data_IF_156915538137
#
_entry.id   IF_156915538137
#
_cell.length_a   1.000
_cell.length_b   1.000
_cell.length_c   1.000
_cell.angle_alpha   90.00
_cell.angle_beta   90.00
_cell.angle_gamma   90.00
#
_symmetry.space_group_name_H-M   'P 1'
#
loop_
_entity.id
_entity.type
_entity.pdbx_description
1 polymer ?
#
# COMPACT_ATOMS: atom_id res chain seq x y z
N UNK A 1 18.73 -16.00 -29.99
CA UNK A 1 18.57 -14.52 -29.53
C UNK A 1 16.98 -15.06 -29.32
N UNK A 2 16.85 -14.64 -27.91
CA UNK A 2 15.64 -14.42 -27.54
C UNK A 2 14.68 -12.92 -27.74
N UNK A 3 13.91 -12.64 -28.48
CA UNK A 3 13.22 -11.82 -28.45
C UNK A 3 13.45 -10.82 -26.62
N UNK A 4 13.94 -9.77 -26.69
CA UNK A 4 13.44 -9.23 -25.70
C UNK A 4 12.15 -8.82 -25.55
N UNK A 5 11.17 -9.18 -24.66
CA UNK A 5 9.79 -9.26 -24.53
C UNK A 5 9.25 -7.49 -24.13
N UNK A 6 8.97 -6.85 -25.15
CA UNK A 6 8.87 -5.14 -25.24
C UNK A 6 7.14 -4.85 -24.56
N UNK A 7 7.59 -5.06 -23.39
CA UNK A 7 6.63 -4.33 -22.68
C UNK A 7 6.24 -2.74 -22.83
N UNK A 8 4.70 -2.58 -22.84
CA UNK A 8 4.36 -1.41 -22.48
C UNK A 8 3.87 -1.06 -20.91
N UNK A 9 4.13 -0.15 -20.25
CA UNK A 9 4.08 0.08 -18.98
C UNK A 9 2.75 0.89 -18.84
N UNK A 10 1.82 1.07 -17.36
CA UNK A 10 1.16 1.65 -17.33
C UNK A 10 0.69 1.61 -15.69
N UNK A 11 0.69 3.03 -14.98
CA UNK A 11 0.30 3.46 -13.86
C UNK A 11 -1.50 3.07 -13.79
N UNK A 12 -2.19 2.61 -12.79
CA UNK A 12 -3.39 2.78 -12.53
C UNK A 12 -3.71 3.99 -11.22
N UNK A 13 -4.50 4.86 -11.65
CA UNK A 13 -4.98 6.14 -11.39
C UNK A 13 -6.34 6.44 -11.16
N UNK A 14 -7.00 5.52 -10.30
CA UNK A 14 -8.10 6.29 -9.91
C UNK A 14 -8.86 7.64 -9.57
N UNK A 15 -9.55 7.83 -8.99
CA UNK A 15 -10.04 9.05 -8.83
C UNK A 15 -9.57 9.17 -7.05
N UNK A 16 -8.58 10.43 -6.74
CA UNK A 16 -7.67 10.63 -6.19
C UNK A 16 -6.06 9.94 -5.87
N UNK A 17 -5.75 9.32 -7.53
CA UNK A 17 -4.44 9.18 -7.37
C UNK A 17 -3.51 10.11 -8.27
N UNK A 18 -2.43 9.40 -8.58
CA UNK A 18 -1.92 10.59 -9.91
C UNK A 18 -0.88 9.71 -10.34
N UNK A 19 0.18 9.94 -11.40
CA UNK A 19 0.48 8.88 -11.83
C UNK A 19 2.09 8.95 -11.17
N UNK A 20 2.73 9.73 -10.38
CA UNK A 20 3.59 9.45 -9.41
C UNK A 20 3.28 8.80 -8.46
N UNK A 21 1.92 8.51 -7.90
CA UNK A 21 1.38 7.84 -6.71
C UNK A 21 0.17 6.86 -7.10
N UNK A 22 0.32 6.31 -7.90
CA UNK A 22 -0.72 5.19 -8.68
C UNK A 22 -1.12 3.89 -7.49
N UNK A 23 -2.34 3.37 -7.85
CA UNK A 23 -3.23 2.68 -6.45
C UNK A 23 -2.25 1.07 -7.25
N UNK A 24 -1.81 1.02 -8.63
CA UNK A 24 -1.60 -0.40 -9.14
C UNK A 24 -0.11 0.02 -10.30
N UNK A 25 0.76 -0.96 -10.05
CA UNK A 25 1.03 -0.87 -11.66
C UNK A 25 1.36 -1.66 -12.13
N UNK A 26 1.17 -1.57 -13.93
CA UNK A 26 0.43 -2.77 -14.70
C UNK A 26 1.62 -2.42 -15.95
N UNK A 27 2.25 -3.79 -16.79
CA UNK A 27 2.59 -3.60 -18.01
C UNK A 27 1.93 -4.99 -18.76
N UNK A 28 2.30 -5.16 -20.16
CA UNK A 28 1.23 -5.80 -21.27
C UNK A 28 2.58 -5.95 -22.66
N UNK A 29 2.30 -7.13 -22.46
CA UNK A 29 3.31 -7.76 -23.68
C UNK A 29 2.17 -8.59 -24.86
N UNK A 30 2.36 -7.96 -25.90
CA UNK A 30 0.95 -8.70 -26.75
C UNK A 30 -0.34 -8.84 -26.17
N UNK A 31 -1.00 -10.29 -25.49
CA UNK A 31 -1.71 -10.13 -24.71
C UNK A 31 -2.19 -10.55 -23.56
N UNK A 32 -0.55 -10.52 -23.09
CA UNK A 32 0.13 -11.05 -21.61
C UNK A 32 -0.56 -9.52 -20.79
N UNK A 33 -0.66 -9.49 -20.08
CA UNK A 33 -0.87 -8.43 -18.90
C UNK A 33 -0.78 -9.03 -17.68
N UNK A 34 -0.08 -8.32 -16.65
CA UNK A 34 1.06 -8.37 -15.59
C UNK A 34 0.53 -7.54 -14.98
N UNK A 35 0.74 -7.71 -13.60
CA UNK A 35 0.29 -6.75 -12.74
C UNK A 35 1.77 -6.75 -11.60
N UNK A 36 2.66 -5.75 -10.60
CA UNK A 36 3.24 -5.34 -9.76
C UNK A 36 2.22 -6.05 -8.24
N UNK A 37 2.80 -7.35 -7.76
CA UNK A 37 2.25 -7.66 -6.65
C UNK A 37 3.31 -6.50 -5.83
N UNK A 38 2.27 -5.63 -4.85
CA UNK A 38 2.99 -4.88 -3.53
C UNK A 38 3.03 -5.59 -2.29
N UNK A 39 2.72 -7.10 -2.45
CA UNK A 39 3.10 -8.03 -1.08
C UNK A 39 4.27 -8.78 -1.33
N UNK A 40 4.57 -9.31 -2.54
CA UNK A 40 5.90 -9.46 -2.78
C UNK A 40 7.12 -9.38 -3.69
N UNK A 41 6.87 -7.99 -4.07
CA UNK A 41 7.15 -7.00 -4.99
C UNK A 41 7.78 -7.81 -6.29
N UNK A 42 6.73 -8.49 -7.06
CA UNK A 42 7.29 -9.07 -8.44
C UNK A 42 5.69 -9.05 -9.47
N UNK A 43 5.79 -9.32 -10.60
CA UNK A 43 5.33 -9.09 -11.48
C UNK A 43 4.77 -11.08 -11.91
N UNK A 44 3.14 -10.46 -11.74
CA UNK A 44 2.58 -11.62 -11.96
C UNK A 44 1.74 -11.70 -13.08
N UNK A 45 1.49 -12.65 -13.81
CA UNK A 45 0.81 -13.00 -14.83
C UNK A 45 -1.11 -12.92 -14.45
N UNK A 46 -1.55 -11.73 -15.00
CA UNK A 46 -2.95 -11.91 -14.38
C UNK A 46 -4.09 -13.19 -14.53
N UNK A 47 -3.29 -14.50 -15.80
CA UNK A 47 -4.03 -15.10 -16.02
C UNK A 47 -3.62 -16.78 -14.56
N UNK A 48 -2.46 -16.38 -14.43
CA UNK A 48 -1.55 -16.88 -12.91
C UNK A 48 -2.59 -16.72 -11.90
N UNK A 49 -3.64 -15.91 -11.75
CA UNK A 49 -3.85 -15.32 -10.23
C UNK A 49 -4.97 -15.00 -10.03
N UNK A 50 -5.70 -15.01 -8.79
CA UNK A 50 -6.79 -14.36 -8.72
C UNK A 50 -7.39 -12.88 -9.55
N UNK A 51 -6.76 -12.61 -9.55
CA UNK A 51 -7.22 -11.32 -10.25
C UNK A 51 -7.35 -11.47 -11.96
N UNK A 52 -9.10 -11.02 -11.69
CA UNK A 52 -9.44 -11.39 -13.30
C UNK A 52 -9.76 -10.48 -14.05
N UNK A 53 -9.29 -9.34 -14.43
CA UNK A 53 -9.26 -8.82 -15.46
C UNK A 53 -7.86 -7.03 -15.02
N UNK A 54 -7.30 -6.70 -15.98
CA UNK A 54 -6.60 -5.63 -15.89
C UNK A 54 -7.56 -4.89 -15.69
N UNK A 55 -7.51 -3.38 -14.96
CA UNK A 55 -8.14 -2.17 -14.61
C UNK A 55 -8.66 -1.42 -15.98
N UNK A 56 -9.69 -0.94 -15.88
CA UNK A 56 -10.38 -0.23 -16.70
C UNK A 56 -9.65 0.78 -17.66
N UNK A 57 -9.76 0.61 -18.88
CA UNK A 57 -8.63 1.68 -19.43
C UNK A 57 -8.58 3.54 -19.57
N UNK A 58 -9.90 3.91 -18.66
CA UNK A 58 -10.21 5.72 -18.73
C UNK A 58 -9.04 5.56 -17.41
N UNK A 59 -8.30 4.35 -16.49
CA UNK A 59 -7.56 4.66 -15.59
C UNK A 59 -6.16 4.23 -16.03
N UNK A 60 -5.96 4.08 -16.83
CA UNK A 60 -4.78 3.44 -16.82
C UNK A 60 -3.75 4.27 -17.76
N UNK A 61 -2.92 5.01 -17.34
CA UNK A 61 -1.72 6.28 -18.01
C UNK A 61 -0.66 5.48 -18.26
N UNK A 62 -0.38 5.40 -19.20
CA UNK A 62 0.91 5.11 -20.21
C UNK A 62 2.23 6.06 -19.35
N UNK A 63 3.28 5.04 -19.18
CA UNK A 63 4.49 5.48 -18.02
C UNK A 63 5.97 4.62 -19.32
N UNK A 64 6.78 5.72 -19.36
CA UNK A 64 7.91 4.87 -19.71
C UNK A 64 8.61 3.36 -18.56
N UNK A 65 9.36 2.97 -19.07
CA UNK A 65 9.21 1.66 -18.05
C UNK A 65 10.75 2.57 -17.44
N UNK A 66 11.43 3.30 -17.51
CA UNK A 66 12.41 4.16 -16.18
C UNK A 66 11.40 4.78 -15.27
N UNK A 67 10.58 5.25 -15.47
CA UNK A 67 9.42 5.76 -14.53
C UNK A 67 8.56 4.69 -14.09
N UNK A 68 8.13 3.48 -14.68
CA UNK A 68 7.67 2.33 -13.89
C UNK A 68 8.61 1.81 -13.12
N UNK A 69 9.98 1.56 -13.13
CA UNK A 69 11.29 1.36 -12.59
C UNK A 69 11.49 2.02 -11.32
N UNK A 70 11.75 3.23 -11.46
CA UNK A 70 11.65 4.00 -10.50
C UNK A 70 9.93 3.96 -9.21
N UNK A 71 9.22 4.08 -10.17
CA UNK A 71 7.83 3.41 -9.10
C UNK A 71 8.05 2.51 -8.78
N UNK A 72 8.23 0.96 -8.89
CA UNK A 72 8.72 -0.69 -8.74
C UNK A 72 9.60 -0.14 -7.28
N UNK A 73 10.75 0.49 -7.65
CA UNK A 73 12.06 1.00 -6.45
C UNK A 73 11.21 1.54 -5.22
N UNK A 74 10.10 2.55 -5.64
CA UNK A 74 10.32 3.12 -4.17
C UNK A 74 8.58 2.22 -3.58
N UNK A 75 9.54 1.42 -2.43
CA UNK A 75 8.51 0.69 -2.23
C UNK A 75 7.93 1.13 -1.01
N UNK A 76 8.44 1.93 -0.11
CA UNK A 76 7.50 2.96 0.88
C UNK A 76 6.30 3.79 0.42
N UNK A 77 6.08 4.30 -0.83
CA UNK A 77 5.77 5.36 -1.50
C UNK A 77 4.26 5.23 -1.94
N UNK A 78 4.23 2.99 -2.00
CA UNK A 78 2.89 2.20 -1.68
C UNK A 78 2.46 2.14 -0.51
N UNK A 79 2.96 2.46 0.24
CA UNK A 79 2.37 2.34 1.75
C UNK A 79 1.75 3.48 2.31
N UNK A 80 0.19 3.03 2.55
CA UNK A 80 -0.06 3.81 3.44
C UNK A 80 -0.16 3.70 4.99
N UNK A 81 0.68 4.71 5.82
CA UNK A 81 0.64 4.30 7.17
C UNK A 81 -0.27 5.34 8.30
N UNK A 82 -0.57 5.10 8.98
CA UNK A 82 -1.42 5.50 10.10
C UNK A 82 -1.27 5.63 12.08
N UNK A 83 -0.81 6.62 12.52
CA UNK A 83 -0.92 6.59 13.82
C UNK A 83 -2.26 5.95 14.27
N UNK A 84 -2.27 4.77 15.14
CA UNK A 84 -3.57 4.57 15.77
C UNK A 84 -3.99 4.56 17.19
N UNK A 85 -5.25 5.56 17.28
CA UNK A 85 -5.49 5.97 18.49
C UNK A 85 -6.78 5.04 18.77
N UNK A 86 -7.19 4.69 20.13
CA UNK A 86 -8.01 3.83 20.31
C UNK A 86 -9.67 4.37 19.97
N UNK A 87 -9.94 5.47 20.04
CA UNK A 87 -11.35 6.05 19.69
C UNK A 87 -11.28 7.61 19.31
N UNK A 88 -11.89 8.51 18.45
CA UNK A 88 -11.76 9.99 17.81
C UNK A 88 -11.13 10.79 19.49
N UNK A 89 -12.02 10.12 20.53
CA UNK A 89 -11.37 10.66 21.91
C UNK A 89 -10.48 10.79 22.59
N UNK A 90 -10.10 9.72 22.50
CA UNK A 90 -8.98 9.63 22.86
C UNK A 90 -7.50 10.38 22.38
N UNK A 91 -8.13 10.82 20.76
CA UNK A 91 -7.21 11.27 20.37
C UNK A 91 -7.38 13.03 20.53
N UNK A 92 -8.74 13.50 20.76
CA UNK A 92 -9.00 14.66 21.08
C UNK A 92 -8.66 14.91 22.48
N UNK A 93 -8.91 14.28 23.64
CA UNK A 93 -7.75 14.29 24.97
C UNK A 93 -6.08 14.68 24.90
N UNK A 94 -6.06 14.55 23.66
CA UNK A 94 -4.45 14.52 23.56
C UNK A 94 -3.56 13.12 23.89
N UNK A 95 -4.36 11.87 24.31
CA UNK A 95 -3.21 10.54 24.60
C UNK A 95 -2.73 10.56 23.70
N UNK A 96 -1.46 9.53 23.73
CA UNK A 96 -0.39 9.10 22.57
C UNK A 96 -1.44 8.14 21.71
N UNK A 97 -0.72 8.01 20.43
CA UNK A 97 -1.31 6.57 19.46
C UNK A 97 -0.31 5.45 20.25
N UNK A 98 -1.38 4.32 19.97
CA UNK A 98 -0.63 2.80 20.51
C UNK A 98 0.09 2.38 19.53
N UNK A 99 -0.50 2.78 18.72
CA UNK A 99 0.87 1.82 17.58
C UNK A 99 0.67 2.51 16.48
N UNK A 100 1.55 1.85 14.77
CA UNK A 100 1.17 2.03 13.91
C UNK A 100 0.39 0.96 13.13
N UNK A 101 -0.83 1.83 12.19
CA UNK A 101 -1.14 0.43 10.88
C UNK A 101 -1.50 0.65 9.86
N UNK A 102 -0.59 -0.28 8.70
CA UNK A 102 -0.12 0.13 7.39
C UNK A 102 -1.14 -0.41 6.53
N UNK A 103 -1.51 0.08 5.20
CA UNK A 103 -2.30 -0.60 4.35
C UNK A 103 -0.92 -1.13 2.88
N UNK A 104 -1.14 -1.77 2.82
CA UNK A 104 -0.92 -2.36 1.46
C UNK A 104 -1.57 -2.93 0.11
N UNK A 105 -1.82 -2.32 -0.57
CA UNK A 105 -3.25 -2.45 -1.45
C UNK A 105 -2.15 -2.77 -2.95
N UNK A 106 -2.80 -4.22 -3.29
CA UNK A 106 -2.26 -4.92 -4.43
C UNK A 106 -3.13 -5.66 -5.19
N UNK A 107 -3.46 -5.57 -6.13
CA UNK A 107 -4.43 -6.21 -7.07
C UNK A 107 -5.43 -7.26 -7.03
N UNK A 108 -4.03 -8.24 -6.43
CA UNK A 108 -5.12 -9.51 -5.79
C UNK A 108 -5.18 -9.19 -4.57
N UNK A 109 -5.32 -8.35 -3.65
CA UNK A 109 -5.40 -8.33 -2.07
C UNK A 109 -4.83 -7.02 -1.55
N UNK A 110 -5.88 -6.58 -0.70
CA UNK A 110 -5.48 -5.37 0.66
C UNK A 110 -4.96 -6.02 1.91
N UNK A 111 -3.98 -5.52 2.19
CA UNK A 111 -3.16 -6.27 3.52
C UNK A 111 -3.29 -5.09 4.22
N UNK A 112 -4.14 -4.99 5.44
CA UNK A 112 -4.06 -4.11 6.54
C UNK A 112 -3.36 -4.77 7.76
N UNK A 113 -2.40 -4.26 8.11
CA UNK A 113 -1.29 -4.33 9.28
C UNK A 113 -0.96 -3.72 10.29
N UNK A 114 -1.08 -4.09 11.88
CA UNK A 114 -0.42 -2.83 12.80
C UNK A 114 0.45 -3.58 13.72
N UNK A 115 1.45 -2.71 13.89
CA UNK A 115 2.58 -3.28 14.17
C UNK A 115 2.41 -3.52 16.26
N UNK A 116 2.75 -4.58 16.41
CA UNK A 116 2.97 -5.29 17.55
C UNK A 116 4.21 -5.55 19.14
N UNK A 117 3.63 -5.34 19.49
CA UNK A 117 4.38 -5.42 21.10
C UNK A 117 5.90 -6.25 20.77
N UNK A 118 5.98 -7.43 19.95
CA UNK A 118 6.55 -8.70 19.55
C UNK A 118 7.41 -7.57 18.37
N UNK A 119 7.16 -6.35 18.17
CA UNK A 119 8.02 -5.72 16.90
C UNK A 119 7.93 -6.82 15.39
N UNK A 120 6.77 -6.73 15.19
CA UNK A 120 5.84 -7.43 14.08
C UNK A 120 4.66 -6.69 13.37
N UNK A 121 5.21 -7.12 12.12
CA UNK A 121 3.71 -6.71 11.38
C UNK A 121 2.54 -7.72 11.64
N UNK A 122 1.98 -7.22 11.93
CA UNK A 122 0.37 -8.45 12.19
C UNK A 122 -0.89 -8.21 11.71
N UNK A 123 -1.71 -8.98 11.16
CA UNK A 123 -2.53 -8.19 10.31
C UNK A 123 -3.93 -8.20 11.44
N UNK A 124 -4.86 -6.21 10.79
CA UNK A 124 -5.51 -6.05 11.80
C UNK A 124 -6.83 -5.60 10.91
N UNK A 125 -7.71 -4.96 11.94
CA UNK A 125 -8.96 -4.85 11.28
C UNK A 125 -9.34 -3.08 11.48
N UNK A 126 -8.33 -2.36 12.21
CA UNK A 126 -8.78 -1.19 12.33
C UNK A 126 -8.76 -0.06 11.51
N UNK A 127 -7.99 -0.52 9.83
CA UNK A 127 -8.68 0.37 9.08
C UNK A 127 -9.98 0.03 8.49
N UNK A 128 -10.22 -0.81 8.57
CA UNK A 128 -11.75 -1.34 8.08
C UNK A 128 -12.52 -0.59 8.94
N UNK A 129 -12.77 -0.51 10.24
CA UNK A 129 -13.08 -0.36 11.43
C UNK A 129 -13.41 1.12 11.71
N UNK A 130 -11.73 1.76 11.46
CA UNK A 130 -11.72 3.40 10.92
C UNK A 130 -12.63 3.86 9.56
N UNK A 131 -12.72 3.29 8.65
CA UNK A 131 -13.43 3.46 7.35
C UNK A 131 -14.90 3.15 7.17
N UNK A 132 -15.35 2.26 7.94
CA UNK A 132 -16.56 2.10 7.76
C UNK A 132 -17.56 2.53 8.96
N UNK A 133 -17.43 3.47 9.20
CA UNK A 133 -18.67 4.14 10.13
C UNK A 133 -19.04 3.63 10.92
N UNK A 134 -19.59 2.08 10.92
CA UNK A 134 -20.75 1.73 11.56
C UNK A 134 -20.02 1.15 13.01
N UNK A 135 -19.38 1.15 13.34
CA UNK A 135 -19.00 1.16 14.80
C UNK A 135 -19.25 2.28 15.80
N UNK A 136 -19.71 1.51 16.83
CA UNK A 136 -19.74 2.74 17.77
C UNK A 136 -18.55 2.40 18.74
N UNK A 137 -17.67 1.60 18.52
CA UNK A 137 -15.76 1.79 18.81
C UNK A 137 -14.74 2.05 17.80
N UNK A 138 -15.25 2.75 16.57
CA UNK A 138 -14.02 2.71 15.45
C UNK A 138 -12.73 3.59 16.35
N UNK A 139 -11.77 2.82 15.96
CA UNK A 139 -10.37 3.35 16.25
C UNK A 139 -10.49 4.77 15.11
N UNK A 140 -9.75 5.73 16.06
CA UNK A 140 -8.93 6.98 14.81
C UNK A 140 -7.72 6.76 14.58
N UNK A 141 -7.33 6.86 13.25
CA UNK A 141 -6.25 7.02 12.33
C UNK A 141 -6.05 8.12 11.99
N UNK A 142 -5.01 8.97 11.91
CA UNK A 142 -4.67 9.86 11.75
C UNK A 142 -3.27 9.35 10.29
N UNK A 143 -3.04 9.79 9.25
CA UNK A 143 -2.53 9.61 8.15
C UNK A 143 -0.97 10.10 8.72
N UNK A 144 0.18 9.26 8.50
CA UNK A 144 1.83 9.31 8.50
C UNK A 144 2.46 9.28 6.93
N UNK A 145 3.46 9.65 7.11
CA UNK A 145 4.49 9.64 5.97
C UNK A 145 4.57 8.50 6.70
N UNK A 146 5.56 7.83 5.92
CA UNK A 146 6.66 6.37 6.32
C UNK A 146 7.83 7.12 7.03
N UNK A 147 8.21 8.33 7.56
CA UNK A 147 9.05 8.52 7.86
C UNK A 147 8.66 9.08 9.45
N UNK A 148 7.66 9.72 9.61
CA UNK A 148 6.87 10.04 10.48
C UNK A 148 6.09 8.38 11.47
N UNK A 149 5.94 7.30 10.43
CA UNK A 149 5.84 6.03 10.96
C UNK A 149 6.82 5.12 11.73
N UNK A 150 8.20 5.43 10.97
CA UNK A 150 9.20 5.22 11.38
C UNK A 150 9.38 5.52 12.56
N UNK A 151 9.66 6.94 13.12
CA UNK A 151 9.64 7.87 14.29
C UNK A 151 8.89 7.34 15.52
N UNK A 152 7.83 7.35 15.16
CA UNK A 152 6.49 6.66 16.00
C UNK A 152 7.32 5.17 16.80
N UNK A 153 7.13 4.20 15.60
CA UNK A 153 7.96 3.10 15.99
C UNK A 153 8.84 2.84 16.93
N UNK A 154 9.91 3.74 16.29
CA UNK A 154 10.91 3.94 17.09
C UNK A 154 10.92 4.50 19.20
N UNK A 155 9.85 5.68 18.96
CA UNK A 155 9.27 5.97 20.06
C UNK A 155 8.67 4.80 21.32
N UNK A 156 7.73 4.22 20.44
CA UNK A 156 6.90 3.82 21.31
C UNK A 156 7.41 1.83 21.66
N UNK A 157 8.47 1.57 20.53
CA UNK A 157 8.76 0.27 20.46
C UNK A 157 10.13 0.30 20.61
N UNK A 158 11.00 1.21 20.68
CA UNK A 158 12.43 1.20 20.52
C UNK A 158 13.02 0.48 18.79
N UNK A 159 12.43 0.82 18.02
CA UNK A 159 12.78 -0.02 16.78
C UNK A 159 13.05 0.98 15.98
N UNK A 160 14.24 0.47 14.74
CA UNK A 160 14.33 1.06 14.02
C UNK A 160 14.67 -0.23 12.59
N UNK A 161 14.20 0.57 11.18
CA UNK A 161 14.10 -0.48 10.16
C UNK A 161 12.26 -1.11 10.04
N UNK A 162 11.98 -0.31 10.83
CA UNK A 162 10.37 -1.42 10.67
C UNK A 162 9.52 -0.77 9.74
N UNK A 163 9.54 0.04 9.12
CA UNK A 163 8.95 0.72 7.73
C UNK A 163 9.61 -0.06 6.37
N UNK A 164 10.73 -0.63 6.39
CA UNK A 164 11.52 -1.63 5.60
C UNK A 164 10.94 -2.40 4.59
N UNK A 165 10.90 -2.44 3.30
CA UNK A 165 10.20 -3.15 2.10
C UNK A 165 11.14 -4.28 1.59
#
# INVERSE_FOLDING_TARGET
MMSEQQYAYFAEVPQGYTVDRPDGLWRRAGDTWEYLSLLDWQWHDVKATNVQTPPAPEVLHAVSEEHAAALAADRQGWVQYWAHYSSRRAWDDGRAPTTVVRRRRSPENIRDESFNSESQWGPTMAAFYAFDGRSSTSPHLVELTAGEAEQLLQEIFGVTGATEL
#
